data_IF_722555749306
#
_entry.id   IF_722555749306
#
_cell.length_a   1.000
_cell.length_b   1.000
_cell.length_c   1.000
_cell.angle_alpha   90.00
_cell.angle_beta   90.00
_cell.angle_gamma   90.00
#
_symmetry.space_group_name_H-M   'P 1'
#
loop_
_entity.id
_entity.type
_entity.pdbx_description
1 polymer ?
#
# COMPACT_ATOMS: atom_id res chain seq x y z
N UNK A 1 17.63 2.61 1.68
CA UNK A 1 16.50 2.31 2.27
C UNK A 1 15.08 2.13 1.46
N UNK A 2 14.14 0.92 2.22
CA UNK A 2 13.42 -0.02 1.00
C UNK A 2 11.54 0.63 1.94
N UNK A 3 11.06 1.04 1.05
CA UNK A 3 9.49 1.35 0.94
C UNK A 3 8.51 0.87 0.20
N UNK A 4 7.95 -0.07 0.87
CA UNK A 4 6.75 -0.52 0.13
C UNK A 4 5.29 0.26 0.24
N UNK A 5 4.92 0.10 -1.28
CA UNK A 5 3.59 0.42 -0.92
C UNK A 5 2.29 -0.24 -1.62
N UNK A 6 1.23 -0.15 -0.61
CA UNK A 6 0.18 -1.21 -0.42
C UNK A 6 -0.88 -0.14 -1.27
N UNK A 7 -1.56 -0.68 -2.44
CA UNK A 7 -2.52 -0.15 -3.25
C UNK A 7 -3.43 -0.72 -3.80
N UNK A 8 -4.77 0.06 -4.60
CA UNK A 8 -5.56 -0.27 -5.42
C UNK A 8 -4.46 -0.10 -7.02
N UNK A 9 -4.39 1.16 -6.57
CA UNK A 9 -3.71 1.47 -8.01
C UNK A 9 -2.10 1.92 -8.06
N UNK A 10 -1.34 1.10 -8.11
CA UNK A 10 0.04 0.76 -8.78
C UNK A 10 0.61 1.84 -9.31
N UNK A 11 -0.16 2.25 -10.11
CA UNK A 11 0.32 3.10 -11.41
C UNK A 11 0.52 4.13 -10.76
N UNK A 12 -0.15 4.61 -10.45
CA UNK A 12 0.20 6.20 -9.59
C UNK A 12 1.38 6.42 -9.20
N UNK A 13 2.17 5.84 -8.34
CA UNK A 13 3.47 5.96 -8.01
C UNK A 13 4.71 5.34 -9.06
N UNK A 14 4.38 5.56 -10.20
CA UNK A 14 5.20 5.78 -11.17
C UNK A 14 6.28 6.76 -11.32
N UNK A 15 5.61 7.91 -10.86
CA UNK A 15 5.73 9.15 -10.10
C UNK A 15 7.25 9.18 -9.58
N UNK A 16 7.42 8.40 -8.91
CA UNK A 16 8.35 8.44 -7.76
C UNK A 16 9.89 7.75 -9.25
N UNK A 17 9.75 7.33 -9.86
CA UNK A 17 10.94 6.95 -10.91
C UNK A 17 11.57 8.23 -11.59
N UNK A 18 11.05 9.54 -11.95
CA UNK A 18 11.27 11.02 -12.22
C UNK A 18 12.30 11.39 -10.95
N UNK A 19 13.12 12.09 -11.47
CA UNK A 19 13.93 13.41 -10.90
C UNK A 19 14.79 12.54 -9.92
N UNK A 20 15.20 13.47 -8.69
CA UNK A 20 16.05 13.06 -7.46
C UNK A 20 15.67 12.03 -7.09
N UNK A 21 13.97 11.29 -7.02
CA UNK A 21 13.95 9.99 -6.12
C UNK A 21 14.05 9.01 -6.98
N UNK A 22 14.00 9.14 -8.40
CA UNK A 22 14.25 8.05 -9.57
C UNK A 22 16.05 8.06 -9.54
N UNK A 23 16.51 9.08 -9.94
CA UNK A 23 17.76 8.73 -9.67
C UNK A 23 18.85 8.04 -8.27
N UNK A 24 17.88 8.39 -6.99
CA UNK A 24 18.06 7.89 -6.31
C UNK A 24 17.53 6.12 -6.00
N UNK A 25 16.68 5.56 -7.28
CA UNK A 25 16.49 4.46 -7.39
C UNK A 25 17.28 3.49 -7.78
N UNK A 26 17.76 4.41 -9.20
CA UNK A 26 19.13 3.72 -10.22
C UNK A 26 20.08 3.48 -9.59
N UNK A 27 20.40 4.48 -8.63
CA UNK A 27 21.82 4.15 -7.76
C UNK A 27 21.94 3.17 -6.73
N UNK A 28 20.67 2.53 -6.50
CA UNK A 28 20.28 2.02 -5.31
C UNK A 28 20.29 2.13 -3.92
N UNK A 29 20.43 3.52 -3.81
CA UNK A 29 19.99 4.34 -2.71
C UNK A 29 19.26 4.07 -1.97
N UNK A 30 17.57 4.09 -2.43
CA UNK A 30 16.23 3.89 -2.76
C UNK A 30 15.88 2.87 -3.31
N UNK A 31 14.84 2.17 -2.56
CA UNK A 31 14.00 0.87 -3.42
C UNK A 31 12.84 0.98 -2.66
N UNK A 32 11.94 1.59 -3.79
CA UNK A 32 10.24 2.14 -3.64
C UNK A 32 9.47 0.84 -4.73
N UNK A 33 8.35 0.36 -4.07
CA UNK A 33 7.74 -0.74 -5.05
C UNK A 33 6.15 -0.42 -4.38
N UNK A 34 5.70 -0.17 -5.39
CA UNK A 34 4.00 -0.18 -5.32
C UNK A 34 3.80 -1.66 -5.36
N UNK A 35 2.75 -2.01 -4.38
CA UNK A 35 2.08 -3.50 -4.84
C UNK A 35 0.28 -3.43 -4.31
N UNK A 36 -0.16 -4.03 -5.61
CA UNK A 36 -1.76 -4.24 -5.42
C UNK A 36 -2.51 -4.92 -4.31
N UNK A 37 -2.86 -4.32 -4.27
CA UNK A 37 -3.61 -5.26 -2.83
C UNK A 37 -4.84 -6.30 -3.21
N UNK A 38 -4.87 -5.69 -4.68
CA UNK A 38 -6.02 -6.74 -5.19
C UNK A 38 -5.60 -8.34 -5.74
N UNK A 39 -4.37 -8.50 -6.17
CA UNK A 39 -3.41 -9.46 -5.91
C UNK A 39 -3.40 -10.38 -4.95
N UNK A 40 -3.87 -10.13 -3.59
CA UNK A 40 -4.10 -11.32 -2.55
C UNK A 40 -5.20 -11.15 -1.85
N UNK A 41 -6.56 -10.86 -3.21
CA UNK A 41 -7.94 -11.31 -3.08
C UNK A 41 -7.73 -12.76 -3.25
N UNK A 42 -8.30 -13.31 -2.34
CA UNK A 42 -9.17 -14.85 -2.39
C UNK A 42 -10.15 -15.43 -3.11
N UNK A 43 -10.93 -13.70 -3.24
CA UNK A 43 -12.19 -13.48 -4.23
C UNK A 43 -12.08 -14.03 -5.55
N UNK A 44 -12.92 -14.89 -5.80
CA UNK A 44 -13.06 -15.36 -7.72
C UNK A 44 -12.86 -14.31 -8.45
N UNK A 45 -13.35 -12.96 -8.44
CA UNK A 45 -13.92 -11.62 -8.87
C UNK A 45 -12.36 -10.81 -8.34
N UNK A 46 -11.89 -11.33 -7.96
CA UNK A 46 -10.77 -10.21 -7.35
C UNK A 46 -11.33 -8.90 -6.08
N UNK A 47 -12.43 -9.62 -5.21
CA UNK A 47 -13.41 -8.36 -4.60
C UNK A 47 -12.19 -8.11 -3.66
N UNK A 48 -12.41 -6.68 -3.47
CA UNK A 48 -11.62 -5.95 -2.28
C UNK A 48 -11.83 -4.76 -1.37
N UNK A 49 -13.59 -4.95 -1.62
CA UNK A 49 -14.31 -4.33 -0.51
C UNK A 49 -15.08 -4.73 -0.32
N UNK A 50 -16.17 -5.06 0.88
CA UNK A 50 -17.49 -4.90 1.49
C UNK A 50 -18.28 -3.90 2.26
N UNK A 51 -19.97 -4.17 2.11
CA UNK A 51 -20.22 -3.53 2.50
C UNK A 51 -20.32 -3.26 4.66
N UNK A 52 -19.92 -2.24 5.16
CA UNK A 52 -19.58 -2.21 6.46
C UNK A 52 -20.64 -2.66 7.68
N UNK A 53 -20.25 -3.33 8.37
CA UNK A 53 -21.35 -4.26 9.39
C UNK A 53 -22.09 -2.38 9.89
N UNK A 54 -23.14 -3.00 10.16
CA UNK A 54 -24.34 -1.86 10.79
C UNK A 54 -24.95 -1.23 9.39
N UNK A 55 -25.02 -1.26 8.11
CA UNK A 55 -24.92 -0.47 7.21
C UNK A 55 -24.24 0.87 6.88
N UNK A 56 -25.00 1.59 6.71
CA UNK A 56 -24.58 2.88 5.94
C UNK A 56 -24.30 3.24 4.38
N UNK A 57 -24.46 4.28 3.86
CA UNK A 57 -23.18 4.98 2.69
C UNK A 57 -21.98 4.32 2.38
N UNK A 58 -21.35 3.88 1.32
CA UNK A 58 -20.33 3.08 0.68
C UNK A 58 -19.70 2.06 1.51
N UNK A 59 -18.48 1.93 1.11
CA UNK A 59 -18.11 0.26 0.88
C UNK A 59 -16.73 1.06 1.87
N UNK A 60 -16.23 -0.27 2.46
CA UNK A 60 -14.54 -0.58 3.46
C UNK A 60 -13.59 -1.51 2.77
N UNK A 61 -13.16 -1.47 2.92
CA UNK A 61 -11.93 -2.69 2.28
C UNK A 61 -11.45 -3.99 3.01
N UNK A 62 -12.14 -4.75 2.62
CA UNK A 62 -11.78 -6.14 3.28
C UNK A 62 -10.51 -6.21 3.51
N UNK A 63 -10.45 -7.00 5.24
CA UNK A 63 -9.66 -6.98 5.76
C UNK A 63 -8.26 -8.34 5.10
N UNK A 64 -9.12 -9.03 4.59
CA UNK A 64 -8.29 -10.61 3.73
C UNK A 64 -6.90 -10.33 2.96
N UNK A 65 -7.41 -9.68 1.95
CA UNK A 65 -6.37 -8.75 0.73
C UNK A 65 -5.55 -7.95 1.63
N UNK A 66 -5.65 -7.71 2.25
CA UNK A 66 -5.01 -5.99 2.97
C UNK A 66 -3.78 -7.09 4.35
N UNK A 67 -4.62 -7.69 4.81
CA UNK A 67 -3.66 -8.55 5.95
C UNK A 67 -2.94 -9.67 5.29
N UNK A 68 -3.27 -10.48 4.04
CA UNK A 68 -2.07 -10.99 3.38
C UNK A 68 -1.00 -10.41 2.45
N UNK A 69 -1.44 -8.92 2.09
CA UNK A 69 -0.19 -8.47 1.03
C UNK A 69 0.50 -8.14 2.59
N UNK A 70 -0.06 -7.21 3.56
CA UNK A 70 1.17 -7.42 4.28
C UNK A 70 2.00 -8.02 4.79
N UNK A 71 1.52 -9.53 4.83
CA UNK A 71 2.14 -10.80 5.55
C UNK A 71 3.00 -11.20 4.41
N UNK A 72 2.98 -11.11 3.56
CA UNK A 72 3.33 -11.53 2.16
C UNK A 72 5.13 -10.29 2.24
N UNK A 73 4.50 -9.21 2.44
CA UNK A 73 6.04 -7.82 2.41
C UNK A 73 6.36 -8.60 3.25
N UNK A 74 6.22 -8.63 4.23
CA UNK A 74 6.89 -8.67 5.98
C UNK A 74 7.82 -9.82 6.10
N UNK A 75 7.77 -10.57 4.93
CA UNK A 75 9.03 -11.95 5.00
C UNK A 75 10.11 -10.91 4.34
N UNK A 76 10.18 -10.24 3.17
CA UNK A 76 11.51 -9.36 2.74
C UNK A 76 11.37 -8.07 3.08
N UNK A 77 10.77 -7.51 4.10
CA UNK A 77 10.67 -5.80 4.75
C UNK A 77 10.52 -6.05 6.51
N UNK A 78 10.99 -5.94 7.04
CA UNK A 78 11.02 -5.76 8.81
C UNK A 78 10.51 -4.59 9.08
N UNK A 79 9.97 -3.39 8.48
CA UNK A 79 10.03 -1.94 8.28
C UNK A 79 8.63 -2.28 9.06
N UNK A 80 8.20 -0.56 9.52
CA UNK A 80 7.40 -0.29 10.34
C UNK A 80 6.34 -0.40 9.03
N UNK A 81 4.62 -0.81 9.58
CA UNK A 81 3.70 -0.74 8.66
C UNK A 81 2.90 0.62 9.49
N UNK A 82 2.71 1.31 8.06
CA UNK A 82 1.84 3.18 8.71
C UNK A 82 0.74 3.22 7.66
N UNK A 83 -0.39 3.38 8.09
CA UNK A 83 -1.77 3.67 7.63
C UNK A 83 -1.55 5.08 7.09
N UNK A 84 -1.86 5.52 6.12
CA UNK A 84 -2.53 6.81 5.65
C UNK A 84 -3.80 6.80 6.10
N UNK A 85 -3.95 8.18 6.73
CA UNK A 85 -5.84 8.02 6.97
C UNK A 85 -5.93 9.73 7.72
N UNK A 86 -7.13 10.32 7.46
CA UNK A 86 -7.21 11.39 8.16
C UNK A 86 -7.34 11.62 9.84
N UNK A 87 -7.11 10.78 10.39
CA UNK A 87 -7.19 10.32 11.94
C UNK A 87 -5.93 10.12 12.25
N UNK A 88 -4.85 10.14 11.34
CA UNK A 88 -3.58 9.83 11.63
C UNK A 88 -2.96 10.82 12.75
N UNK A 89 -1.50 10.94 12.79
CA UNK A 89 -0.73 12.01 13.62
C UNK A 89 -0.32 12.83 11.39
N UNK A 90 -0.48 14.19 12.35
CA UNK A 90 -0.02 15.37 10.62
C UNK A 90 1.20 14.95 10.59
N UNK A 91 1.56 14.64 9.65
CA UNK A 91 2.80 14.96 9.21
C UNK A 91 3.43 16.46 9.24
N UNK A 92 4.58 16.37 9.86
CA UNK A 92 5.36 17.70 9.39
C UNK A 92 6.40 17.38 9.02
N UNK A 93 7.53 18.92 9.24
CA UNK A 93 8.79 18.42 8.62
C UNK A 93 9.90 17.78 9.89
N UNK A 94 9.74 17.74 11.03
CA UNK A 94 10.21 17.20 12.10
C UNK A 94 9.72 15.82 12.15
#
# INVERSE_FOLDING_TARGET
>A
MKIDILTLFPEMFHVFNHSIIGNAMEKGILSIKATNIRDFSTNKHKKVDDYPYGGGAGMVMTPEPIVNSIKHLKEKNKGKVIFLGPRGKTLNQE
#
